data_IF_433024452933
#
_entry.id   IF_433024452933
#
_cell.length_a   1.000
_cell.length_b   1.000
_cell.length_c   1.000
_cell.angle_alpha   90.00
_cell.angle_beta   90.00
_cell.angle_gamma   90.00
#
_symmetry.space_group_name_H-M   'P 1'
#
loop_
_entity.id
_entity.type
_entity.pdbx_description
1 polymer ?
#
# COMPACT_ATOMS: atom_id res chain seq x y z
N UNK A 1 -4.36 -15.25 60.44
CA UNK A 1 -5.38 -14.03 59.60
C UNK A 1 -3.52 -13.08 59.24
N UNK A 2 -3.68 -13.20 58.11
CA UNK A 2 -3.99 -13.08 56.98
C UNK A 2 -3.68 -10.90 56.79
N UNK A 3 -2.70 -10.76 56.09
CA UNK A 3 -3.28 -10.23 54.98
C UNK A 3 -1.65 -9.45 54.39
N UNK A 4 -1.27 -10.08 53.04
CA UNK A 4 -0.11 -9.42 52.24
C UNK A 4 -0.29 -8.99 51.42
N UNK A 5 0.07 -7.48 51.25
CA UNK A 5 -0.30 -6.55 49.96
C UNK A 5 0.71 -7.04 48.97
N UNK A 6 0.22 -7.63 47.85
CA UNK A 6 0.74 -8.24 46.54
C UNK A 6 0.50 -6.95 45.41
N UNK A 7 1.44 -5.82 45.89
CA UNK A 7 1.64 -4.66 44.60
C UNK A 7 1.41 -5.02 43.30
N UNK A 8 0.54 -5.49 42.47
CA UNK A 8 0.23 -5.77 41.69
C UNK A 8 1.26 -4.37 40.27
N UNK A 9 2.29 -4.49 39.72
CA UNK A 9 2.62 -3.89 38.80
C UNK A 9 2.52 -3.65 37.72
N UNK A 10 1.28 -3.56 37.28
CA UNK A 10 0.22 -3.35 36.00
C UNK A 10 1.59 -2.62 35.31
N UNK A 11 1.95 -3.43 34.28
CA UNK A 11 3.19 -2.29 33.34
C UNK A 11 1.90 -2.40 32.39
N UNK A 12 2.00 -0.70 32.80
CA UNK A 12 1.66 0.44 31.82
C UNK A 12 2.23 0.12 30.56
N UNK A 13 1.40 -0.52 29.44
CA UNK A 13 1.30 -0.74 28.17
C UNK A 13 1.41 0.60 27.59
N UNK A 14 2.59 1.37 27.53
CA UNK A 14 3.04 2.54 27.11
C UNK A 14 1.98 2.25 25.74
N UNK A 15 1.21 3.04 25.83
CA UNK A 15 -0.10 3.82 24.59
C UNK A 15 0.94 4.13 23.58
N UNK A 16 1.09 3.92 22.54
CA UNK A 16 1.86 4.37 21.39
C UNK A 16 1.33 6.12 21.40
N UNK A 17 2.52 6.42 21.84
CA UNK A 17 1.97 8.37 21.91
C UNK A 17 2.25 8.44 20.29
N UNK A 18 1.12 8.71 19.56
CA UNK A 18 0.70 9.35 18.30
C UNK A 18 0.90 10.70 17.99
N UNK A 19 2.16 10.67 17.36
CA UNK A 19 2.14 12.13 16.98
C UNK A 19 1.11 12.92 15.80
N UNK A 20 0.90 13.64 16.40
CA UNK A 20 -0.45 14.85 15.46
C UNK A 20 0.37 15.48 14.06
N UNK A 21 2.30 15.07 14.06
CA UNK A 21 3.05 15.57 13.06
C UNK A 21 2.88 14.27 11.79
N UNK A 22 2.46 13.22 12.18
CA UNK A 22 2.69 11.65 11.60
C UNK A 22 1.48 12.23 10.16
N UNK A 23 0.20 12.85 10.52
CA UNK A 23 -0.89 12.65 9.60
C UNK A 23 -0.22 12.66 8.08
N UNK A 24 0.46 13.95 7.87
CA UNK A 24 0.86 14.58 6.53
C UNK A 24 0.68 13.33 5.53
N UNK A 25 1.17 12.05 5.67
CA UNK A 25 1.44 10.74 4.96
C UNK A 25 0.48 10.72 5.03
N UNK A 26 -0.25 10.14 5.52
CA UNK A 26 -1.85 9.66 5.60
C UNK A 26 -2.80 10.07 4.35
N UNK A 27 -3.45 11.60 5.20
CA UNK A 27 -4.16 12.15 4.46
C UNK A 27 -3.28 12.67 3.01
N UNK A 28 -1.73 12.64 2.56
CA UNK A 28 -1.23 12.71 1.15
C UNK A 28 -1.67 11.35 0.58
N UNK A 29 -1.76 10.53 1.13
CA UNK A 29 -2.19 9.07 0.52
C UNK A 29 -3.62 8.91 0.19
N UNK A 30 -4.34 9.75 0.87
CA UNK A 30 -6.09 9.47 0.69
C UNK A 30 -6.20 11.02 -0.50
N UNK A 31 -5.75 11.93 -0.50
CA UNK A 31 -5.47 12.94 -1.67
C UNK A 31 -5.35 12.49 -3.11
N UNK A 32 -3.93 11.53 -3.11
CA UNK A 32 -2.99 11.52 -4.47
C UNK A 32 -4.37 10.03 -4.74
N UNK A 33 -4.89 9.54 -3.99
CA UNK A 33 -5.57 8.17 -4.06
C UNK A 33 -7.29 8.65 -4.98
N UNK A 34 -7.47 9.85 -4.56
CA UNK A 34 -8.86 10.85 -4.97
C UNK A 34 -7.98 11.28 -5.99
N UNK A 35 -6.93 12.11 -6.75
CA UNK A 35 -6.51 12.52 -7.39
C UNK A 35 -5.23 11.92 -7.97
N UNK A 36 -5.22 10.53 -8.92
CA UNK A 36 -3.91 10.27 -9.50
C UNK A 36 -3.42 10.59 -10.72
N UNK A 37 -3.50 11.79 -11.20
CA UNK A 37 -2.89 12.35 -11.61
C UNK A 37 -1.65 12.83 -11.43
N UNK A 38 -1.34 13.08 -9.96
CA UNK A 38 -0.65 13.94 -8.87
C UNK A 38 0.60 13.42 -8.72
N UNK A 39 0.33 11.76 -8.95
CA UNK A 39 1.94 11.00 -8.70
C UNK A 39 2.93 11.41 -8.42
N UNK A 40 2.92 11.63 -10.06
CA UNK A 40 4.74 11.98 -10.21
C UNK A 40 5.18 13.18 -9.14
N UNK A 41 4.18 13.68 -9.05
CA UNK A 41 4.16 15.08 -8.27
C UNK A 41 4.97 14.72 -6.42
N UNK A 42 4.31 13.51 -6.25
CA UNK A 42 4.96 12.78 -4.88
C UNK A 42 6.17 12.69 -4.89
N UNK A 43 6.65 12.04 -5.80
CA UNK A 43 8.06 11.39 -6.01
C UNK A 43 8.79 12.64 -6.07
N UNK A 44 8.61 13.93 -6.02
CA UNK A 44 9.39 15.02 -6.44
C UNK A 44 9.23 15.55 -4.94
N UNK A 45 8.56 15.36 -4.16
CA UNK A 45 8.27 16.63 -2.75
C UNK A 45 9.27 15.53 -1.86
N UNK A 46 9.51 15.99 -0.65
CA UNK A 46 10.12 15.32 0.57
C UNK A 46 9.49 14.72 1.63
N UNK A 47 9.90 13.45 2.03
CA UNK A 47 9.08 12.87 2.27
C UNK A 47 8.06 13.22 3.72
N UNK A 48 6.92 13.04 3.59
CA UNK A 48 5.72 13.52 4.87
C UNK A 48 6.42 13.05 6.01
N UNK A 49 6.02 13.17 7.25
CA UNK A 49 6.15 12.90 8.31
C UNK A 49 5.21 11.41 8.11
N UNK A 50 5.35 10.25 8.72
CA UNK A 50 4.26 9.33 9.10
C UNK A 50 4.52 8.53 8.16
N UNK A 51 5.85 8.55 7.70
CA UNK A 51 5.20 7.17 6.07
C UNK A 51 5.95 5.78 6.96
N UNK A 52 6.13 5.76 8.01
CA UNK A 52 6.06 4.45 8.75
C UNK A 52 4.64 3.88 9.24
N UNK A 53 4.14 4.65 9.72
CA UNK A 53 2.57 4.51 9.75
C UNK A 53 1.68 4.00 8.43
N UNK A 54 1.94 4.76 7.48
CA UNK A 54 1.28 4.22 5.79
C UNK A 54 2.20 2.77 5.92
N UNK A 55 3.43 2.40 6.32
CA UNK A 55 3.96 1.29 5.43
C UNK A 55 3.47 0.32 6.35
N UNK A 56 2.93 0.55 8.00
CA UNK A 56 2.56 -0.51 8.49
C UNK A 56 1.32 -1.24 7.96
N UNK A 57 -0.01 0.65 7.33
CA UNK A 57 -0.85 0.01 7.07
C UNK A 57 -1.11 -0.70 5.94
N UNK A 58 -0.15 -0.56 5.20
CA UNK A 58 0.37 -1.46 3.33
C UNK A 58 0.64 -2.75 4.14
N UNK A 59 1.47 -2.95 5.29
CA UNK A 59 1.52 -4.39 6.12
C UNK A 59 0.48 -5.17 6.18
N UNK A 60 -1.21 -4.78 7.00
CA UNK A 60 -1.72 -5.15 7.47
C UNK A 60 -1.68 -5.10 8.70
N UNK A 61 -0.96 -3.95 9.58
CA UNK A 61 -0.77 -3.83 10.56
C UNK A 61 -2.14 -3.56 11.38
N UNK A 62 -2.76 -4.19 12.01
CA UNK A 62 -4.35 -3.83 12.10
C UNK A 62 -4.33 -2.69 13.29
N UNK A 63 -3.34 -2.87 14.37
CA UNK A 63 -3.85 -1.64 15.42
C UNK A 63 -3.43 -0.55 14.31
N UNK A 64 -2.16 -0.20 13.22
CA UNK A 64 -2.21 0.97 12.89
C UNK A 64 -3.26 1.33 11.91
N UNK A 65 -3.72 -0.13 11.15
CA UNK A 65 -5.25 0.22 10.32
C UNK A 65 -6.49 1.06 10.82
N UNK A 66 -6.79 0.51 12.19
CA UNK A 66 -8.22 0.88 13.03
C UNK A 66 -7.38 1.91 13.80
N UNK A 67 -6.40 2.67 13.77
CA UNK A 67 -6.04 3.99 13.99
C UNK A 67 -5.95 4.83 12.78
N UNK A 68 -5.99 4.40 11.29
CA UNK A 68 -6.22 5.52 10.25
C UNK A 68 -7.71 4.95 9.91
N UNK A 69 -8.16 4.63 10.30
CA UNK A 69 -9.75 4.17 9.65
C UNK A 69 -10.46 5.67 10.34
N UNK A 70 -9.94 4.79 11.92
CA UNK A 70 -10.85 5.75 12.99
C UNK A 70 -10.42 7.46 12.75
N UNK A 71 -9.19 7.86 12.23
CA UNK A 71 -8.78 9.22 11.97
C UNK A 71 -9.47 9.69 10.93
N UNK A 72 -9.41 8.98 9.35
CA UNK A 72 -9.94 9.27 8.63
C UNK A 72 -11.26 9.15 8.21
N UNK A 73 -12.06 8.18 8.64
CA UNK A 73 -13.57 7.92 8.58
C UNK A 73 -13.46 7.02 7.18
N UNK A 74 -12.67 6.38 6.64
CA UNK A 74 -12.56 5.70 5.26
C UNK A 74 -12.62 4.60 5.49
N UNK A 75 -13.05 3.66 4.61
CA UNK A 75 -13.32 1.97 4.85
C UNK A 75 -11.82 1.52 4.96
N UNK A 76 -11.50 0.60 5.43
CA UNK A 76 -10.43 -0.27 6.01
C UNK A 76 -9.45 -0.34 4.41
N UNK A 77 -10.62 -1.03 3.57
CA UNK A 77 -9.75 -1.63 2.05
C UNK A 77 -9.26 -0.16 1.74
N UNK A 78 -9.83 0.90 1.32
CA UNK A 78 -9.97 1.87 0.91
C UNK A 78 -8.36 2.89 1.26
N UNK A 79 -8.40 2.76 2.84
CA UNK A 79 -6.88 3.23 3.48
C UNK A 79 -5.73 2.53 3.10
N UNK A 80 -5.89 1.21 3.21
CA UNK A 80 -5.13 0.44 2.75
C UNK A 80 -4.31 0.39 1.50
N UNK A 81 -5.20 0.84 0.45
CA UNK A 81 -5.24 0.97 -0.99
C UNK A 81 -4.47 2.07 -0.84
N UNK A 82 -4.85 3.07 -0.57
CA UNK A 82 -4.21 4.78 -0.34
C UNK A 82 -2.98 4.70 -0.31
N UNK A 83 -2.62 3.68 0.73
CA UNK A 83 -1.21 3.75 1.71
C UNK A 83 -0.49 3.23 0.05
N UNK A 84 -1.00 2.02 -0.04
CA UNK A 84 -0.13 1.12 -0.89
C UNK A 84 0.03 1.78 -2.20
N UNK A 85 -0.86 2.68 -2.70
CA UNK A 85 -0.68 3.26 -4.20
C UNK A 85 0.39 4.37 -3.60
N UNK A 86 0.34 5.54 -2.32
CA UNK A 86 1.11 6.19 -2.29
C UNK A 86 2.85 5.58 -2.53
N UNK A 87 2.92 5.08 -1.39
CA UNK A 87 4.22 4.13 -1.27
C UNK A 87 4.97 3.87 -2.88
N UNK A 88 3.92 3.02 -3.32
CA UNK A 88 4.75 2.98 -5.13
C UNK A 88 5.15 4.00 -5.56
N UNK A 89 4.24 4.67 -5.23
CA UNK A 89 4.82 6.36 -6.07
C UNK A 89 5.49 7.23 -5.34
N UNK A 90 5.68 7.12 -4.05
CA UNK A 90 6.01 8.15 -3.04
C UNK A 90 7.84 7.86 -3.36
N UNK A 91 8.19 6.03 -3.34
CA UNK A 91 9.57 5.03 -2.87
C UNK A 91 10.12 4.97 -3.43
N UNK A 92 9.10 3.85 -4.75
CA UNK A 92 9.92 3.19 -5.53
C UNK A 92 10.22 3.90 -7.23
N UNK A 93 9.74 5.17 -7.42
CA UNK A 93 10.00 6.13 -8.78
C UNK A 93 11.66 5.40 -9.11
N UNK A 94 11.83 5.88 -10.45
CA UNK A 94 13.32 5.32 -11.09
C UNK A 94 14.62 6.72 -9.94
N UNK A 95 15.30 6.30 -9.89
CA UNK A 95 16.69 7.28 -9.64
C UNK A 95 15.89 7.26 -8.08
N UNK A 96 15.04 7.13 -7.34
CA UNK A 96 14.78 7.16 -5.85
C UNK A 96 16.34 7.22 -4.95
N UNK A 97 17.01 7.50 -3.97
CA UNK A 97 18.11 7.00 -3.31
C UNK A 97 17.44 6.26 -1.97
N UNK A 98 18.18 5.61 -1.24
CA UNK A 98 18.46 4.60 -0.97
C UNK A 98 17.60 4.93 0.80
N UNK A 99 17.23 5.92 1.18
CA UNK A 99 16.94 6.88 2.39
C UNK A 99 15.78 6.75 1.62
N UNK A 100 15.44 7.44 0.86
CA UNK A 100 13.90 7.04 -0.02
C UNK A 100 13.09 5.82 -0.31
N UNK A 101 13.93 5.35 -0.80
CA UNK A 101 13.41 3.55 -1.03
C UNK A 101 13.03 3.38 0.17
N UNK A 102 13.98 3.30 1.05
CA UNK A 102 13.77 3.03 2.91
C UNK A 102 12.19 3.53 3.39
N UNK A 103 12.14 4.84 3.06
CA UNK A 103 10.78 5.77 3.32
C UNK A 103 11.41 6.65 4.90
N UNK A 104 12.84 6.69 4.87
CA UNK A 104 13.27 7.87 5.81
C UNK A 104 13.82 8.70 5.36
N UNK A 105 14.23 9.92 6.37
CA UNK A 105 14.92 10.92 5.99
C UNK A 105 16.53 10.61 5.98
N UNK A 106 16.98 11.80 5.06
CA UNK A 106 18.50 11.65 4.76
C UNK A 106 18.86 12.00 6.29
N UNK A 107 20.03 11.26 7.17
CA UNK A 107 20.22 11.13 8.14
C UNK A 107 19.65 10.43 9.17
N UNK A 108 18.81 9.77 8.63
CA UNK A 108 17.83 8.57 9.82
C UNK A 108 18.89 7.66 10.66
N UNK A 109 18.82 7.23 11.91
CA UNK A 109 19.42 6.46 11.92
C UNK A 109 19.56 4.95 11.79
N UNK A 110 20.31 4.18 12.22
CA UNK A 110 20.36 2.69 11.55
C UNK A 110 19.46 1.99 12.02
N UNK A 111 18.77 2.14 13.01
CA UNK A 111 17.79 1.36 13.89
C UNK A 111 16.76 1.68 13.57
N UNK A 112 16.21 3.16 12.93
CA UNK A 112 15.20 3.21 12.32
C UNK A 112 15.21 3.25 10.70
N UNK A 113 16.00 2.66 9.85
CA UNK A 113 16.45 2.18 8.79
C UNK A 113 15.86 0.81 8.94
N UNK A 114 16.51 0.39 9.85
CA UNK A 114 15.97 -1.24 10.70
C UNK A 114 14.66 -1.35 10.67
N UNK A 115 14.02 -0.99 10.64
CA UNK A 115 12.59 -0.48 11.77
C UNK A 115 11.81 -0.71 9.68
N UNK A 116 12.05 0.38 9.37
CA UNK A 116 11.44 0.91 8.02
C UNK A 116 11.54 -0.69 7.19
N UNK A 117 12.58 -0.74 7.01
CA UNK A 117 13.38 -1.69 6.40
C UNK A 117 12.34 -3.38 6.62
N UNK A 118 11.94 -4.09 7.98
CA UNK A 118 11.45 -4.67 7.95
C UNK A 118 9.72 -4.65 7.72
N UNK A 119 9.52 -3.50 8.17
CA UNK A 119 7.51 -3.19 7.77
C UNK A 119 7.64 -3.49 6.03
N UNK A 120 8.89 -3.01 5.28
CA UNK A 120 8.61 -2.35 3.76
C UNK A 120 8.51 -3.98 3.03
N UNK A 121 9.46 -4.85 4.01
CA UNK A 121 9.65 -6.52 3.86
C UNK A 121 8.79 -7.14 3.71
N UNK A 122 7.84 -6.90 5.31
CA UNK A 122 6.02 -7.44 5.50
C UNK A 122 5.37 -7.47 4.39
N UNK A 123 5.50 -6.02 4.02
CA UNK A 123 4.30 -5.68 2.66
C UNK A 123 4.99 -5.94 1.73
N UNK A 124 6.43 -6.38 1.07
CA UNK A 124 6.22 -7.10 -0.32
C UNK A 124 6.81 -8.47 -0.10
N UNK A 125 6.29 -9.37 0.93
CA UNK A 125 6.45 -10.67 0.96
C UNK A 125 5.34 -10.88 0.02
N UNK A 126 5.62 -12.45 -0.77
CA UNK A 126 5.08 -12.87 -1.75
C UNK A 126 3.41 -13.25 -0.90
N UNK A 127 4.01 -14.24 0.06
CA UNK A 127 3.17 -14.83 0.88
C UNK A 127 1.77 -13.45 1.37
N UNK A 128 2.08 -12.46 1.11
CA UNK A 128 0.41 -11.49 1.55
C UNK A 128 -0.13 -11.25 -0.30
N UNK A 129 0.33 -12.06 -1.22
CA UNK A 129 -0.82 -12.00 -2.32
C UNK A 129 -1.86 -12.48 -1.88
N UNK A 130 -2.62 -11.85 -2.26
CA UNK A 130 -4.07 -12.68 -1.80
C UNK A 130 -4.81 -14.07 -2.29
N UNK A 131 -3.69 -13.92 -3.43
CA UNK A 131 -4.25 -15.16 -4.24
C UNK A 131 -2.27 -16.05 -4.06
N UNK A 132 -2.53 -17.24 -3.94
CA UNK A 132 -0.78 -18.05 -3.76
C UNK A 132 -0.50 -17.85 -5.14
N UNK A 133 -1.21 -18.09 -6.28
CA UNK A 133 -0.87 -18.39 -8.21
C UNK A 133 -0.54 -16.84 -8.52
N UNK A 134 -1.37 -15.72 -7.80
CA UNK A 134 -1.38 -14.48 -8.33
C UNK A 134 0.22 -13.93 -7.68
N UNK A 135 1.36 -14.49 -8.05
CA UNK A 135 2.54 -13.65 -7.55
C UNK A 135 2.75 -12.46 -8.60
N UNK A 136 2.48 -11.39 -7.66
CA UNK A 136 2.70 -10.28 -8.27
C UNK A 136 4.59 -9.67 -8.65
N UNK A 137 5.36 -9.83 -9.70
CA UNK A 137 6.40 -10.05 -9.94
C UNK A 137 7.22 -8.98 -9.93
N UNK A 138 6.45 -7.83 -9.92
CA UNK A 138 6.71 -6.61 -9.27
C UNK A 138 6.80 -6.15 -7.44
N UNK A 139 6.40 -7.04 -7.26
CA UNK A 139 6.88 -6.72 -5.61
C UNK A 139 8.02 -7.49 -5.19
N UNK A 140 8.31 -8.55 -6.18
CA UNK A 140 9.61 -9.18 -5.93
C UNK A 140 10.51 -8.26 -6.18
N UNK A 141 10.70 -7.85 -7.05
CA UNK A 141 11.14 -6.87 -7.79
C UNK A 141 11.60 -5.44 -6.71
N UNK A 142 10.41 -4.86 -6.12
CA UNK A 142 10.78 -3.75 -5.10
C UNK A 142 11.23 -4.67 -3.71
N UNK A 143 10.91 -5.67 -3.12
CA UNK A 143 11.49 -6.37 -2.31
C UNK A 143 13.11 -6.12 -2.53
N UNK A 144 13.85 -6.72 -3.27
CA UNK A 144 15.43 -6.71 -3.88
C UNK A 144 15.60 -5.39 -4.22
N UNK A 145 14.97 -4.36 -4.61
CA UNK A 145 15.57 -3.21 -4.43
C UNK A 145 15.75 -2.02 -2.81
N UNK A 146 14.89 -2.57 -2.18
CA UNK A 146 14.74 -2.44 -0.45
C UNK A 146 16.11 -3.15 0.08
N UNK A 147 16.13 -4.31 -0.39
CA UNK A 147 16.94 -4.87 0.64
C UNK A 147 18.59 -4.31 -0.02
N UNK A 148 18.53 -4.23 -1.14
CA UNK A 148 20.31 -3.76 -1.88
C UNK A 148 20.17 -1.71 -1.15
N UNK A 149 19.07 -0.82 -1.25
CA UNK A 149 18.62 0.42 -0.22
C UNK A 149 19.32 -0.12 0.94
N UNK A 150 18.66 -1.58 1.85
CA UNK A 150 18.98 -1.50 3.48
C UNK A 150 20.89 -1.57 3.37
N UNK A 151 21.14 -2.53 2.70
CA UNK A 151 22.54 -2.48 2.19
C UNK A 151 23.63 -1.58 2.11
N UNK A 152 23.11 -0.47 1.29
CA UNK A 152 24.20 0.63 0.88
C UNK A 152 23.90 1.37 1.70
N UNK A 153 22.26 1.68 2.10
CA UNK A 153 22.51 2.85 3.76
C UNK A 153 23.53 2.50 4.88
N UNK A 154 23.46 1.13 4.99
CA UNK A 154 24.24 0.65 5.91
C UNK A 154 25.79 0.48 5.94
N UNK A 155 26.26 0.58 4.70
CA UNK A 155 27.79 0.35 4.42
C UNK A 155 28.47 2.05 4.38
N UNK A 156 27.94 3.21 4.62
CA UNK A 156 28.52 4.54 4.63
C UNK A 156 28.31 5.35 3.58
N UNK A 157 28.49 6.61 3.13
CA UNK A 157 27.63 7.26 2.33
C UNK A 157 28.18 7.02 0.92
N UNK A 158 26.73 7.70 0.62
CA UNK A 158 26.21 6.98 -0.47
C UNK A 158 27.29 7.77 -2.10
N UNK A 159 27.43 7.01 -2.94
CA UNK A 159 28.40 7.28 -3.66
C UNK A 159 28.30 7.84 -5.14
N UNK A 160 26.38 7.80 -5.26
CA UNK A 160 25.99 9.24 -5.82
C UNK A 160 25.59 10.35 -5.40
N UNK A 161 25.44 11.95 -6.14
CA UNK A 161 24.64 13.06 -5.66
C UNK A 161 23.41 12.40 -4.75
N UNK A 162 23.04 12.60 -3.69
CA UNK A 162 21.58 12.59 -2.99
C UNK A 162 20.33 13.37 -4.06
N UNK A 163 19.99 13.11 -4.55
CA UNK A 163 18.96 13.26 -5.66
C UNK A 163 18.66 14.43 -5.86
N UNK A 164 19.22 15.69 -6.56
CA UNK A 164 19.08 17.31 -6.22
C UNK A 164 17.89 17.64 -5.96
N UNK A 165 16.77 16.43 -5.93
CA UNK A 165 15.29 17.00 -4.88
C UNK A 165 15.58 17.32 -3.51
N UNK A 166 16.52 16.35 -2.69
CA UNK A 166 16.34 16.12 -1.61
C UNK A 166 17.77 17.47 -1.22
N UNK A 167 18.79 18.13 -1.94
CA UNK A 167 19.23 19.40 -1.56
C UNK A 167 18.91 20.52 -1.56
N UNK A 168 17.47 20.73 -2.77
CA UNK A 168 17.18 21.39 -2.88
C UNK A 168 15.93 22.10 -2.20
N UNK A 169 15.82 21.10 -1.23
CA UNK A 169 14.54 21.10 -0.05
C UNK A 169 15.18 21.78 0.89
N UNK A 170 15.95 21.55 1.51
CA UNK A 170 16.78 22.15 2.96
C UNK A 170 16.79 23.89 2.74
N UNK A 171 16.43 24.62 1.69
CA UNK A 171 16.39 25.98 1.71
C UNK A 171 14.87 26.29 1.62
N UNK A 172 13.90 25.59 1.35
CA UNK A 172 12.66 26.10 0.84
C UNK A 172 11.81 26.71 1.93
N UNK A 173 11.17 27.14 2.71
CA UNK A 173 10.40 27.91 3.93
C UNK A 173 9.42 26.81 3.68
N UNK A 174 8.96 26.55 4.31
CA UNK A 174 7.43 26.05 4.12
C UNK A 174 6.08 26.99 3.87
N UNK A 175 5.37 26.44 2.94
CA UNK A 175 4.35 27.71 2.07
C UNK A 175 3.22 27.90 2.91
N UNK A 176 2.45 29.33 3.40
CA UNK A 176 1.54 29.12 4.36
C UNK A 176 0.07 28.05 3.27
N UNK A 177 -0.04 27.47 4.38
CA UNK A 177 -1.38 26.68 4.38
C UNK A 177 -2.54 27.45 4.50
N UNK A 178 -3.28 27.51 2.92
CA UNK A 178 -4.28 27.90 3.21
C UNK A 178 -5.59 26.90 3.49
N UNK A 179 -6.55 27.16 3.62
CA UNK A 179 -7.62 26.79 4.56
C UNK A 179 -8.70 27.44 3.37
N UNK A 180 -9.15 26.02 3.04
CA UNK A 180 -10.59 26.61 2.28
C UNK A 180 -10.26 25.40 0.91
N UNK A 181 -11.20 24.86 0.24
CA UNK A 181 -13.03 25.05 0.56
C UNK A 181 -13.36 23.43 0.02
N UNK A 182 -14.26 22.95 0.84
CA UNK A 182 -15.06 21.68 1.04
C UNK A 182 -15.68 21.43 -1.24
N UNK A 183 -15.22 21.12 -1.35
CA UNK A 183 -15.95 20.60 -2.54
C UNK A 183 -16.54 19.53 -2.63
N UNK A 184 -17.65 19.36 -2.27
CA UNK A 184 -18.72 17.97 -2.54
C UNK A 184 -18.51 17.64 -4.14
N UNK A 185 -18.44 16.76 -4.48
CA UNK A 185 -18.41 16.01 -5.90
C UNK A 185 -17.73 14.69 -5.68
N UNK A 186 -18.31 13.46 -4.62
CA UNK A 186 -18.35 12.33 -5.00
C UNK A 186 -19.30 11.30 -5.77
N UNK A 187 -19.67 10.84 -6.75
CA UNK A 187 -21.03 9.88 -6.87
C UNK A 187 -20.59 9.25 -8.64
N UNK A 188 -20.04 10.19 -8.92
CA UNK A 188 -19.99 9.40 -10.31
C UNK A 188 -19.05 8.69 -11.35
N UNK A 189 -17.35 9.04 -10.67
CA UNK A 189 -16.55 8.21 -10.95
C UNK A 189 -16.43 6.73 -10.54
N UNK A 190 -16.51 6.64 -9.41
CA UNK A 190 -16.68 5.34 -8.42
C UNK A 190 -17.61 3.98 -9.52
N UNK A 191 -18.85 4.84 -9.58
CA UNK A 191 -19.88 3.89 -10.05
C UNK A 191 -19.61 3.53 -11.35
N UNK A 192 -19.04 4.43 -12.51
CA UNK A 192 -18.37 3.97 -14.04
C UNK A 192 -17.63 2.72 -13.87
N UNK A 193 -16.68 3.38 -12.63
CA UNK A 193 -15.07 2.02 -12.71
C UNK A 193 -15.93 0.59 -12.55
N UNK A 194 -16.63 0.40 -11.48
CA UNK A 194 -17.62 -0.51 -10.88
C UNK A 194 -18.40 -1.16 -12.25
N UNK A 195 -18.81 -0.62 -12.39
CA UNK A 195 -20.08 -0.73 -13.82
C UNK A 195 -18.83 -1.63 -15.16
N UNK A 196 -17.94 -1.05 -15.13
CA UNK A 196 -16.61 -1.74 -16.59
C UNK A 196 -16.38 -2.65 -16.25
N UNK A 197 -15.98 -2.56 -14.68
CA UNK A 197 -15.30 -4.33 -14.21
C UNK A 197 -16.89 -5.63 -14.06
N UNK A 198 -17.66 -4.93 -13.79
CA UNK A 198 -18.77 -5.56 -13.68
C UNK A 198 -19.26 -6.31 -15.25
N UNK A 199 -19.04 -5.27 -16.34
CA UNK A 199 -19.60 -5.88 -17.74
C UNK A 199 -18.03 -6.81 -18.20
N UNK A 200 -17.30 -6.44 -17.94
CA UNK A 200 -16.24 -7.41 -18.34
C UNK A 200 -16.25 -8.76 -18.21
N UNK A 201 -16.34 -8.91 -16.54
CA UNK A 201 -16.61 -10.57 -15.83
C UNK A 201 -18.11 -11.00 -16.85
N UNK A 202 -19.03 -10.21 -17.48
CA UNK A 202 -19.93 -11.07 -17.80
C UNK A 202 -19.80 -11.42 -19.19
N UNK A 203 -18.85 -10.57 -20.31
CA UNK A 203 -18.54 -10.99 -21.22
C UNK A 203 -17.72 -12.38 -21.42
N UNK A 204 -16.69 -12.58 -20.37
CA UNK A 204 -16.15 -14.05 -20.72
C UNK A 204 -16.75 -15.04 -19.85
N UNK A 205 -17.66 -15.22 -19.40
CA UNK A 205 -19.17 -16.02 -19.33
C UNK A 205 -19.67 -16.97 -20.16
N UNK A 206 -19.64 -15.72 -21.24
CA UNK A 206 -20.49 -16.50 -22.55
C UNK A 206 -20.20 -16.87 -24.08
N UNK A 207 -18.93 -17.66 -23.57
CA UNK A 207 -17.84 -18.69 -24.26
C UNK A 207 -17.50 -19.93 -23.66
N UNK A 208 -18.01 -21.24 -23.53
CA UNK A 208 -17.95 -22.24 -23.22
C UNK A 208 -18.75 -23.19 -22.26
N UNK A 209 -19.99 -23.69 -22.88
CA UNK A 209 -20.65 -24.61 -22.53
C UNK A 209 -21.53 -25.31 -24.07
N UNK A 210 -20.66 -25.84 -24.77
CA UNK A 210 -21.36 -26.64 -25.94
C UNK A 210 -21.26 -27.88 -25.52
N UNK A 211 -22.86 -28.45 -24.77
CA UNK A 211 -23.04 -29.59 -24.24
C UNK A 211 -23.89 -30.25 -25.67
N UNK A 212 -22.94 -30.67 -26.39
CA UNK A 212 -23.53 -31.37 -27.76
C UNK A 212 -23.91 -33.25 -27.01
N UNK A 213 -24.85 -33.13 -26.51
CA UNK A 213 -25.38 -34.36 -25.61
C UNK A 213 -26.29 -34.86 -26.93
N UNK A 214 -26.13 -35.89 -28.04
CA UNK A 214 -26.54 -36.52 -29.09
C UNK A 214 -27.22 -38.05 -28.01
N UNK A 215 -28.91 -38.03 -28.09
CA UNK A 215 -28.89 -39.32 -27.50
C UNK A 215 -28.91 -40.39 -28.95
N UNK A 216 -28.57 -41.87 -28.50
CA UNK A 216 -28.35 -42.43 -29.72
C UNK A 216 -30.14 -43.06 -30.56
N UNK A 217 -29.75 -42.56 -31.42
CA UNK A 217 -31.37 -43.29 -32.15
C UNK A 217 -31.51 -44.92 -32.25
N UNK A 218 -32.65 -45.66 -31.38
CA UNK A 218 -33.18 -46.68 -31.77
C UNK A 218 -33.40 -46.45 -32.72
N UNK A 219 -33.55 -46.77 -34.11
CA UNK A 219 -33.65 -47.53 -35.59
C UNK A 219 -32.79 -48.68 -36.07
N UNK A 220 -32.31 -49.70 -35.61
CA UNK A 220 -32.13 -51.01 -35.69
C UNK A 220 -33.08 -52.14 -35.42
N UNK A 221 -34.50 -51.70 -36.09
CA UNK A 221 -35.32 -53.09 -36.08
C UNK A 221 -36.33 -53.15 -37.09
N UNK A 222 -35.74 -54.54 -37.96
CA UNK A 222 -37.13 -54.74 -38.62
C UNK A 222 -36.56 -54.46 -40.29
N UNK A 223 -36.08 -54.79 -41.63
CA UNK A 223 -36.26 -56.23 -41.73
C UNK A 223 -36.21 -56.41 -43.00
N UNK A 224 -36.30 -57.83 -43.66
CA UNK A 224 -36.29 -58.47 -45.21
C UNK A 224 -35.16 -59.62 -44.95
N UNK A 225 -35.56 -60.74 -44.96
CA UNK A 225 -36.25 -61.63 -45.50
C UNK A 225 -36.14 -61.39 -47.49
N UNK A 226 -34.89 -62.00 -47.89
CA UNK A 226 -35.36 -63.16 -49.13
C UNK A 226 -34.08 -63.88 -48.84
#
# INVERSE_FOLDING_TARGET
>A
MANGHRRLFRRRRRRPRFDANAHGALFGALGLASTPGFAQRVSRQPLPQGVLELIKVAAGCEETLRQAVALTGSEPEAVKAAATFYLRHALFFEGADPHRMLGVGVGAGREEMRLHMRWLMIWLHPDHARDPDAQDPQQAELAGRVLDAWRLGASGPWPFPASENAATVASVPAPPVRRGVAARFFGAALLVLLTVATLLVCLDFDLGVDLSFAPPSEDDASGGFQ
#
